data_IF_191279537688
#
_entry.id   IF_191279537688
#
_cell.length_a   1.000
_cell.length_b   1.000
_cell.length_c   1.000
_cell.angle_alpha   90.00
_cell.angle_beta   90.00
_cell.angle_gamma   90.00
#
_symmetry.space_group_name_H-M   'P 1'
#
loop_
_entity.id
_entity.type
_entity.pdbx_description
1 polymer ?
#
# COMPACT_ATOMS: atom_id res chain seq x y z
N UNK A 1 0.47 19.66 -2.89
CA UNK A 1 0.98 17.98 -3.85
C UNK A 1 0.18 16.74 -3.13
N UNK A 2 -0.30 15.75 -4.04
CA UNK A 2 -1.40 14.92 -3.89
C UNK A 2 -0.38 13.98 -3.14
N UNK A 3 -0.61 13.42 -2.09
CA UNK A 3 0.00 12.19 -1.52
C UNK A 3 -0.66 11.17 -1.10
N UNK A 4 -0.47 9.49 -0.69
CA UNK A 4 -1.42 8.52 -0.69
C UNK A 4 -0.14 8.00 1.20
N UNK A 5 -1.61 8.15 1.73
CA UNK A 5 -1.46 7.01 3.20
C UNK A 5 -1.88 5.94 2.93
N UNK A 6 -0.62 4.84 3.05
CA UNK A 6 -1.51 3.48 3.18
C UNK A 6 -1.09 2.68 4.54
N UNK A 7 -2.05 2.90 5.25
CA UNK A 7 -2.38 2.10 6.11
C UNK A 7 -2.29 1.03 6.40
N UNK A 8 -1.41 0.01 7.34
CA UNK A 8 -1.53 -1.10 7.61
C UNK A 8 -2.52 -2.01 8.55
N UNK A 9 -3.50 -2.80 8.23
CA UNK A 9 -4.11 -3.42 9.52
C UNK A 9 -5.27 -2.83 9.54
N UNK A 10 -5.63 -1.72 8.90
CA UNK A 10 -6.84 -1.09 8.57
C UNK A 10 -8.14 -1.97 8.57
N UNK A 11 -8.96 -2.79 9.17
CA UNK A 11 -10.51 -2.46 9.30
C UNK A 11 -11.03 -1.94 10.00
N UNK A 12 -11.45 -0.36 9.18
CA UNK A 12 -12.20 0.56 9.03
C UNK A 12 -13.31 0.37 10.56
N UNK A 13 -13.81 1.08 11.08
CA UNK A 13 -14.49 0.60 11.99
C UNK A 13 -14.66 -0.25 13.07
N UNK A 14 -13.58 -1.27 13.13
CA UNK A 14 -13.52 -2.56 13.91
C UNK A 14 -12.90 -1.90 15.24
N UNK A 15 -13.25 -2.91 16.36
CA UNK A 15 -12.33 -2.66 17.57
C UNK A 15 -10.98 -2.16 17.80
N UNK A 16 -10.36 -1.11 18.25
CA UNK A 16 -9.24 -0.93 18.02
C UNK A 16 -8.72 -0.55 16.57
N UNK A 17 -9.70 -0.02 15.63
CA UNK A 17 -9.30 0.48 14.48
C UNK A 17 -9.86 2.36 14.02
N UNK A 18 -9.46 3.19 13.71
CA UNK A 18 -9.96 4.60 13.27
C UNK A 18 -11.41 3.97 12.29
N UNK A 19 -12.60 4.69 12.16
CA UNK A 19 -13.05 5.18 11.34
C UNK A 19 -12.33 5.56 10.28
N UNK A 20 -13.60 6.12 8.41
CA UNK A 20 -12.92 6.38 7.56
C UNK A 20 -12.91 7.84 7.92
N UNK A 21 -13.90 8.39 8.60
CA UNK A 21 -14.08 10.17 9.45
C UNK A 21 -12.56 10.28 9.88
N UNK A 22 -12.23 9.77 10.99
CA UNK A 22 -11.59 9.21 12.15
C UNK A 22 -10.13 9.65 11.40
N UNK A 23 -9.64 9.21 10.80
CA UNK A 23 -8.40 9.13 9.19
C UNK A 23 -8.60 10.88 9.06
N UNK A 24 -9.69 10.82 8.32
CA UNK A 24 -9.87 11.73 7.17
C UNK A 24 -9.11 12.65 8.15
N UNK A 25 -9.92 13.46 9.35
CA UNK A 25 -9.71 13.96 10.18
C UNK A 25 -8.62 14.36 10.33
N UNK A 26 -8.08 13.40 10.95
CA UNK A 26 -6.47 13.15 11.45
C UNK A 26 -5.52 14.04 10.28
N UNK A 27 -5.91 13.96 9.25
CA UNK A 27 -5.09 14.57 8.16
C UNK A 27 -6.35 16.14 7.58
N UNK A 28 -6.60 16.79 8.42
CA UNK A 28 -7.34 18.23 8.57
C UNK A 28 -8.21 17.85 7.97
N UNK A 29 -9.14 16.92 7.65
CA UNK A 29 -10.59 17.11 7.36
C UNK A 29 -10.95 16.98 6.02
N UNK A 30 -12.09 17.02 5.40
CA UNK A 30 -12.40 16.57 3.69
C UNK A 30 -12.55 17.37 3.31
N UNK A 31 -12.19 18.68 3.34
CA UNK A 31 -11.71 19.18 2.71
C UNK A 31 -10.21 19.52 2.23
N UNK A 32 -9.09 18.93 2.65
CA UNK A 32 -7.87 18.27 1.99
C UNK A 32 -7.78 16.90 2.27
N UNK A 33 -8.64 16.05 2.65
CA UNK A 33 -8.11 14.50 2.67
C UNK A 33 -9.59 13.32 2.14
N UNK A 34 -9.10 12.32 1.78
CA UNK A 34 -10.44 11.88 1.49
C UNK A 34 -9.84 10.34 1.73
N UNK A 35 -10.80 9.35 2.89
CA UNK A 35 -10.30 8.05 2.75
C UNK A 35 -10.81 7.12 1.26
N UNK A 36 -10.03 6.42 0.54
CA UNK A 36 -10.77 5.52 0.07
C UNK A 36 -10.65 4.19 0.05
N UNK A 37 -11.83 3.55 -0.41
CA UNK A 37 -12.07 1.93 0.19
C UNK A 37 -12.26 1.61 1.88
N UNK A 38 -12.58 0.87 2.64
CA UNK A 38 -12.13 0.57 3.63
C UNK A 38 -10.97 0.11 4.40
N UNK A 39 -9.90 -0.15 3.80
CA UNK A 39 -8.74 -0.84 3.56
C UNK A 39 -7.63 0.16 4.18
N UNK A 40 -7.94 1.70 4.40
CA UNK A 40 -7.02 2.27 5.26
C UNK A 40 -6.17 2.51 3.82
N UNK A 41 -6.54 3.57 2.76
CA UNK A 41 -5.90 4.49 1.46
C UNK A 41 -6.09 5.52 2.53
N UNK A 42 -6.13 6.56 2.46
CA UNK A 42 -5.76 7.95 2.55
C UNK A 42 -5.19 9.30 1.04
N UNK A 43 -5.78 9.38 0.97
CA UNK A 43 -5.65 10.61 0.11
C UNK A 43 -5.63 12.12 -0.04
N UNK A 44 -4.56 12.64 0.49
CA UNK A 44 -4.38 14.14 1.04
C UNK A 44 -3.67 15.08 0.08
N UNK A 45 -3.94 16.69 0.27
CA UNK A 45 -2.97 17.61 -0.18
C UNK A 45 -2.34 18.05 0.70
N UNK A 46 -1.30 18.38 0.79
CA UNK A 46 -0.39 19.26 1.58
C UNK A 46 0.54 20.14 0.44
N UNK A 47 1.08 21.32 1.21
CA UNK A 47 2.47 21.73 0.55
C UNK A 47 3.66 21.12 1.15
N UNK A 48 3.32 20.73 2.35
CA UNK A 48 4.28 19.64 3.60
C UNK A 48 4.12 18.58 3.87
N UNK A 49 4.04 17.28 3.10
CA UNK A 49 3.02 16.02 3.26
C UNK A 49 4.10 15.29 4.55
N UNK A 50 5.34 15.47 4.78
CA UNK A 50 6.23 15.32 5.81
C UNK A 50 5.54 15.39 7.33
N UNK A 51 5.40 16.92 7.30
CA UNK A 51 5.34 17.37 8.68
C UNK A 51 2.76 16.88 8.72
N UNK A 52 2.51 16.81 7.57
CA UNK A 52 1.21 16.82 7.25
C UNK A 52 0.72 15.36 8.05
N UNK A 53 1.57 14.53 7.41
CA UNK A 53 1.67 12.82 7.74
C UNK A 53 1.92 12.66 9.32
N UNK A 54 3.10 13.11 9.65
CA UNK A 54 3.41 13.22 11.13
C UNK A 54 2.53 13.65 12.25
N UNK A 55 1.83 14.59 11.86
CA UNK A 55 1.33 15.50 12.80
C UNK A 55 -0.37 14.41 12.38
N UNK A 56 -0.97 14.00 11.55
CA UNK A 56 -1.62 12.94 11.52
C UNK A 56 -1.40 11.45 12.25
N UNK A 57 -0.41 10.94 12.32
CA UNK A 57 -0.22 9.97 13.01
C UNK A 57 0.11 10.27 14.18
N UNK A 58 0.57 11.11 15.00
CA UNK A 58 0.50 11.81 16.35
C UNK A 58 -0.68 11.85 16.54
N UNK A 59 -1.73 12.49 16.12
CA UNK A 59 -3.03 12.80 16.56
C UNK A 59 -4.20 11.42 16.33
N UNK A 60 -3.46 10.66 15.75
CA UNK A 60 -4.06 8.80 15.64
C UNK A 60 -3.73 7.90 16.74
N UNK A 61 -2.11 8.26 17.09
CA UNK A 61 -2.02 7.57 18.48
C UNK A 61 -2.47 7.86 19.56
N UNK A 62 -3.06 9.57 19.90
CA UNK A 62 -3.16 9.85 21.08
C UNK A 62 -4.87 9.42 21.15
N UNK A 63 -5.53 8.91 19.80
CA UNK A 63 -6.77 7.87 20.23
C UNK A 63 -6.32 6.19 20.96
N UNK A 64 -5.19 6.13 21.03
CA UNK A 64 -4.57 4.63 21.48
C UNK A 64 -4.61 3.84 19.90
N UNK A 65 -4.75 4.21 19.41
CA UNK A 65 -4.04 3.43 17.94
C UNK A 65 -2.89 3.45 17.41
N UNK A 66 -2.45 2.61 16.79
CA UNK A 66 -0.68 2.68 16.77
C UNK A 66 -0.72 2.02 14.96
N UNK A 67 -0.41 2.87 14.36
CA UNK A 67 -0.53 3.13 12.90
C UNK A 67 0.90 2.55 12.71
N UNK A 68 0.62 1.66 11.83
CA UNK A 68 1.83 1.59 10.41
C UNK A 68 1.66 1.95 9.37
N UNK A 69 2.07 2.97 8.86
CA UNK A 69 1.65 3.63 7.29
C UNK A 69 3.39 3.71 6.46
N UNK A 70 2.80 3.58 5.33
CA UNK A 70 3.69 4.06 4.31
C UNK A 70 2.74 5.42 3.18
N UNK A 71 4.11 6.45 2.92
CA UNK A 71 3.70 7.81 2.89
C UNK A 71 4.18 7.30 1.33
N UNK A 72 3.36 7.47 0.18
CA UNK A 72 4.03 8.28 -1.04
C UNK A 72 3.47 9.08 -1.81
N UNK A 73 3.64 9.47 -2.80
CA UNK A 73 3.52 10.77 -3.70
C UNK A 73 2.76 10.12 -4.48
N UNK A 74 1.75 10.58 -5.41
CA UNK A 74 0.64 10.29 -6.36
C UNK A 74 1.56 9.47 -7.62
N UNK A 75 2.66 10.49 -7.12
CA UNK A 75 4.03 9.78 -9.38
C UNK A 75 4.22 9.06 -8.90
N UNK A 76 4.47 8.15 -7.40
CA UNK A 76 4.98 7.05 -7.57
C UNK A 76 4.14 5.90 -7.18
N UNK A 77 3.07 5.83 -7.03
CA UNK A 77 1.82 5.02 -6.76
C UNK A 77 1.77 4.97 -8.68
N UNK A 78 1.53 6.19 -9.32
CA UNK A 78 1.87 5.65 -10.97
C UNK A 78 2.65 5.15 -10.99
N UNK A 79 3.83 5.25 -11.35
CA UNK A 79 5.21 4.51 -11.58
C UNK A 79 5.06 3.09 -11.14
N UNK A 80 4.92 2.81 -9.75
CA UNK A 80 4.73 1.81 -9.45
C UNK A 80 3.69 0.80 -10.01
N UNK A 81 2.75 1.33 -10.55
CA UNK A 81 1.58 0.50 -11.37
C UNK A 81 2.15 0.63 -13.40
N UNK A 82 2.18 1.91 -13.36
CA UNK A 82 2.65 1.62 -14.98
C UNK A 82 3.41 0.43 -15.18
N UNK A 83 5.07 0.59 -14.63
CA UNK A 83 6.08 -0.46 -14.32
C UNK A 83 5.83 -1.91 -13.90
N UNK A 84 4.24 -2.60 -13.98
CA UNK A 84 3.65 -3.71 -13.58
C UNK A 84 3.97 -4.54 -14.91
N UNK A 85 4.41 -5.43 -15.09
CA UNK A 85 3.93 -6.01 -16.49
C UNK A 85 2.99 -6.80 -16.35
N UNK A 86 2.11 -6.96 -17.97
CA UNK A 86 0.94 -7.79 -18.08
C UNK A 86 1.20 -9.34 -17.53
N UNK A 87 -0.22 -9.63 -16.55
CA UNK A 87 0.13 -11.20 -16.37
C UNK A 87 -0.54 -11.91 -17.50
N UNK A 88 0.14 -12.83 -17.90
CA UNK A 88 -0.07 -14.36 -18.92
C UNK A 88 -1.33 -14.90 -18.12
N UNK A 89 -3.05 -14.76 -18.70
CA UNK A 89 -4.03 -15.45 -17.75
C UNK A 89 -3.71 -16.84 -17.75
N UNK A 90 -2.52 -17.35 -18.43
CA UNK A 90 -2.26 -18.47 -18.47
C UNK A 90 -1.67 -19.84 -17.43
N UNK A 91 -0.83 -18.15 -16.62
CA UNK A 91 -0.27 -18.77 -15.45
C UNK A 91 -1.17 -18.65 -13.93
N UNK A 92 -2.28 -19.10 -14.57
CA UNK A 92 -3.10 -19.56 -12.81
C UNK A 92 -3.23 -18.80 -11.58
N UNK A 93 -2.44 -16.99 -11.97
CA UNK A 93 -2.27 -16.69 -10.90
C UNK A 93 -3.53 -15.56 -10.36
N UNK A 94 -3.58 -15.83 -8.62
CA UNK A 94 -4.55 -15.55 -8.24
C UNK A 94 -4.87 -13.68 -8.24
N UNK A 95 -3.36 -13.29 -7.76
CA UNK A 95 -3.54 -12.13 -7.77
C UNK A 95 -2.35 -11.53 -8.12
N UNK A 96 -2.08 -10.07 -8.69
CA UNK A 96 -1.23 -9.17 -8.83
C UNK A 96 -1.24 -7.95 -7.35
N UNK A 97 0.22 -7.97 -7.09
CA UNK A 97 0.20 -7.02 -6.31
C UNK A 97 1.27 -5.87 -6.29
N UNK A 98 1.14 -4.78 -5.26
CA UNK A 98 2.27 -3.72 -5.34
C UNK A 98 2.54 -3.78 -4.13
N UNK A 99 3.20 -3.94 -3.60
CA UNK A 99 4.00 -3.43 -1.98
C UNK A 99 4.80 -2.46 -2.03
N UNK A 100 4.31 -1.62 -0.81
CA UNK A 100 4.81 -0.43 -0.42
C UNK A 100 5.79 -0.64 0.81
N UNK A 101 7.10 0.47 0.73
CA UNK A 101 8.03 -0.30 1.75
C UNK A 101 9.35 0.93 1.95
N UNK A 102 9.67 1.01 3.36
CA UNK A 102 10.26 2.23 3.45
C UNK A 102 12.04 0.96 4.11
N UNK A 103 13.21 0.83 3.18
CA UNK A 103 14.26 0.70 2.86
C UNK A 103 15.20 1.69 3.02
N UNK A 104 15.59 1.24 4.37
CA UNK A 104 17.47 2.08 4.57
C UNK A 104 18.39 1.29 3.17
N UNK A 105 18.77 0.35 3.53
CA UNK A 105 19.43 -0.53 2.39
C UNK A 105 18.82 -1.40 1.81
N UNK A 106 18.78 -1.29 0.14
CA UNK A 106 17.94 -2.69 -0.78
C UNK A 106 18.89 -3.90 -0.62
N UNK A 107 18.36 -5.23 -0.76
CA UNK A 107 18.79 -6.54 -0.38
C UNK A 107 19.59 -6.69 -1.92
N UNK A 108 20.59 -6.83 -1.69
CA UNK A 108 20.54 -8.16 -2.81
C UNK A 108 20.05 -8.91 -3.10
N UNK A 109 18.54 -9.43 -3.86
CA UNK A 109 17.90 -10.52 -4.09
C UNK A 109 17.63 -10.39 -5.37
N UNK A 110 18.00 -11.84 -6.29
CA UNK A 110 17.95 -12.07 -7.16
C UNK A 110 16.44 -12.69 -8.08
N UNK A 111 16.09 -11.92 -8.77
CA UNK A 111 14.85 -12.03 -9.13
C UNK A 111 14.31 -12.28 -10.64
N UNK A 112 13.49 -13.11 -10.86
CA UNK A 112 12.05 -13.32 -10.11
C UNK A 112 12.59 -14.16 -8.84
N UNK A 113 12.19 -13.80 -7.81
CA UNK A 113 12.41 -14.29 -6.40
C UNK A 113 10.95 -15.45 -5.97
N UNK A 114 11.10 -16.28 -5.93
CA UNK A 114 9.73 -17.05 -6.00
C UNK A 114 9.71 -17.56 -3.95
N UNK A 115 8.67 -17.70 -3.36
CA UNK A 115 8.80 -18.28 -1.74
C UNK A 115 9.21 -19.57 -1.56
N UNK A 116 9.20 -20.16 -0.18
CA UNK A 116 9.77 -21.37 -0.15
C UNK A 116 8.30 -22.45 -0.39
N UNK A 117 7.36 -21.73 -0.28
CA UNK A 117 6.14 -22.38 0.20
C UNK A 117 5.50 -22.72 -1.95
N UNK A 118 6.41 -21.40 -2.59
CA UNK A 118 5.92 -21.63 -4.02
C UNK A 118 4.77 -21.02 -4.59
N UNK A 119 4.07 -20.01 -3.16
CA UNK A 119 2.92 -19.50 -3.48
C UNK A 119 3.23 -17.96 -3.68
N UNK A 120 4.24 -17.10 -3.75
CA UNK A 120 4.82 -16.09 -4.02
C UNK A 120 5.80 -15.78 -5.35
N UNK A 121 5.62 -15.00 -6.51
CA UNK A 121 6.58 -14.62 -6.66
C UNK A 121 6.49 -12.90 -7.00
N UNK A 122 8.11 -12.38 -6.69
CA UNK A 122 8.34 -11.34 -6.68
C UNK A 122 9.06 -11.05 -7.94
N UNK A 123 8.70 -10.15 -8.95
CA UNK A 123 8.74 -10.14 -10.52
C UNK A 123 9.79 -8.90 -10.80
N UNK A 124 9.35 -8.29 -9.92
CA UNK A 124 10.23 -6.77 -10.22
C UNK A 124 10.25 -5.89 -8.25
N UNK A 125 11.34 -5.55 -8.09
CA UNK A 125 11.78 -5.02 -7.04
C UNK A 125 12.55 -3.80 -6.61
N UNK A 126 11.96 -2.52 -6.33
CA UNK A 126 13.16 -1.04 -6.37
C UNK A 126 13.35 -0.86 -4.86
N UNK A 127 13.40 0.38 -4.81
CA UNK A 127 13.93 1.04 -3.36
C UNK A 127 12.77 1.15 -2.55
N UNK A 128 11.28 1.18 -2.80
CA UNK A 128 10.54 1.80 -2.84
C UNK A 128 9.12 0.95 -2.97
N UNK A 129 9.08 0.13 -3.86
CA UNK A 129 7.78 -0.99 -3.84
C UNK A 129 8.56 -2.54 -4.71
N UNK A 130 7.63 -2.73 -4.77
CA UNK A 130 7.71 -4.36 -5.23
C UNK A 130 6.36 -4.58 -6.48
N UNK A 131 6.31 -5.58 -6.83
CA UNK A 131 5.49 -5.97 -8.15
C UNK A 131 5.65 -7.77 -7.65
N UNK A 132 4.87 -8.22 -6.73
CA UNK A 132 4.60 -9.68 -6.81
C UNK A 132 3.25 -10.46 -7.35
N UNK A 133 3.11 -11.48 -7.57
CA UNK A 133 2.33 -12.26 -7.77
C UNK A 133 2.05 -13.12 -6.68
N UNK A 134 0.95 -13.71 -6.69
CA UNK A 134 0.65 -14.95 -5.39
C UNK A 134 -0.51 -16.23 -6.23
N UNK A 135 -0.88 -17.35 -5.85
CA UNK A 135 -1.10 -18.21 -6.23
C UNK A 135 -1.98 -17.98 -4.93
N UNK A 136 -3.13 -18.89 -4.77
CA UNK A 136 -4.41 -19.57 -3.91
C UNK A 136 -4.91 -20.85 -4.44
N UNK A 137 -3.96 -21.89 -4.29
CA UNK A 137 -4.10 -23.69 -4.53
C UNK A 137 -5.06 -23.75 -3.27
N UNK A 138 -6.17 -24.35 -3.29
CA UNK A 138 -7.27 -24.22 -2.50
C UNK A 138 -8.08 -23.22 -1.77
N UNK A 139 -7.74 -23.20 -0.81
CA UNK A 139 -8.42 -21.99 0.33
C UNK A 139 -7.49 -20.79 0.32
N UNK A 140 -6.07 -21.34 0.47
CA UNK A 140 -4.99 -20.45 0.92
C UNK A 140 -4.03 -19.35 0.06
N UNK A 141 -3.94 -18.33 0.16
CA UNK A 141 -3.72 -17.36 -0.76
C UNK A 141 -2.32 -17.14 -0.54
N UNK A 142 -1.45 -17.20 -1.46
CA UNK A 142 -0.02 -16.70 -1.14
C UNK A 142 0.20 -15.43 0.06
N UNK A 143 0.75 -15.48 0.60
CA UNK A 143 1.24 -14.33 1.74
C UNK A 143 2.26 -13.58 1.18
N UNK A 144 1.96 -12.42 0.41
CA UNK A 144 3.20 -11.90 0.07
C UNK A 144 3.50 -10.75 0.39
N UNK A 145 2.73 -10.50 1.80
CA UNK A 145 3.49 -9.22 2.15
C UNK A 145 4.69 -9.48 3.68
N UNK A 146 4.29 -11.14 3.99
CA UNK A 146 4.90 -11.97 5.10
C UNK A 146 6.18 -12.54 4.68
N UNK A 147 6.07 -13.04 3.18
CA UNK A 147 6.82 -13.02 2.01
C UNK A 147 7.75 -11.84 2.35
N UNK A 148 7.34 -10.71 1.56
CA UNK A 148 8.47 -9.70 1.75
C UNK A 148 8.90 -8.95 3.21
N UNK A 149 8.32 -8.76 4.08
CA UNK A 149 8.83 -8.48 5.02
C UNK A 149 9.72 -9.42 6.19
N UNK A 150 10.08 -10.65 5.93
CA UNK A 150 11.16 -11.63 5.46
C UNK A 150 12.05 -11.26 5.11
N UNK A 151 12.26 -10.76 3.73
CA UNK A 151 13.34 -10.45 2.47
C UNK A 151 14.03 -9.23 2.83
N UNK A 152 13.22 -8.44 3.38
CA UNK A 152 13.34 -7.02 3.82
C UNK A 152 13.94 -6.45 5.19
N UNK A 153 13.15 -7.24 5.93
CA UNK A 153 13.52 -6.81 7.06
C UNK A 153 12.79 -5.34 7.55
N UNK A 154 11.53 -5.02 7.08
CA UNK A 154 11.00 -3.82 7.57
C UNK A 154 9.48 -4.05 7.14
N UNK A 155 8.47 -3.45 7.72
CA UNK A 155 7.23 -3.42 7.65
C UNK A 155 6.38 -2.98 5.98
N UNK A 156 5.69 -3.96 5.62
CA UNK A 156 5.48 -3.73 3.92
C UNK A 156 3.82 -3.70 4.21
N UNK A 157 3.22 -2.51 3.48
CA UNK A 157 1.95 -2.26 2.96
C UNK A 157 1.59 -2.91 1.55
N UNK A 158 0.68 -3.75 1.78
CA UNK A 158 0.36 -4.84 -0.10
C UNK A 158 -0.85 -4.09 -0.13
N UNK A 159 -0.99 -3.72 -1.60
CA UNK A 159 -2.27 -3.79 -2.17
C UNK A 159 -2.78 -4.39 -3.56
N UNK A 160 -3.64 -4.61 -4.26
CA UNK A 160 -4.09 -5.32 -5.52
C UNK A 160 -3.56 -4.62 -7.01
N UNK A 161 -2.57 -4.56 -7.73
CA UNK A 161 -2.67 -3.35 -8.78
C UNK A 161 -3.89 -3.71 -9.21
N UNK A 162 -5.37 -3.72 -9.07
CA UNK A 162 -6.46 -3.11 -9.48
C UNK A 162 -7.07 -2.13 -8.73
N UNK A 163 -6.86 -2.24 -7.04
CA UNK A 163 -7.23 -1.46 -6.10
C UNK A 163 -6.14 0.04 -6.51
N UNK A 164 -4.81 -0.23 -7.06
CA UNK A 164 -3.99 1.09 -7.16
C UNK A 164 -4.41 1.37 -8.52
N UNK A 165 -5.04 0.51 -9.99
CA UNK A 165 -5.78 1.06 -10.73
C UNK A 165 -6.97 2.23 -10.28
N UNK A 166 -7.59 1.34 -9.49
CA UNK A 166 -8.54 1.95 -9.88
C UNK A 166 -8.63 3.36 -8.92
N UNK A 167 -7.67 3.36 -7.72
CA UNK A 167 -7.14 4.84 -6.63
C UNK A 167 -6.93 5.95 -7.97
N UNK A 168 -6.28 5.46 -8.90
CA UNK A 168 -5.38 6.52 -10.11
C UNK A 168 -6.45 7.19 -10.75
N UNK A 169 -6.92 6.03 -11.02
CA UNK A 169 -8.40 6.53 -12.15
C UNK A 169 -9.63 7.41 -11.20
N UNK A 170 -9.77 7.23 -9.63
CA UNK A 170 -10.85 7.95 -8.86
C UNK A 170 -9.94 9.55 -8.85
N UNK A 171 -8.92 9.07 -8.53
CA UNK A 171 -8.12 10.71 -8.46
C UNK A 171 -8.06 11.70 -9.82
N UNK A 172 -7.86 11.02 -10.98
CA UNK A 172 -7.84 11.74 -12.37
C UNK A 172 -9.40 12.41 -12.51
N UNK A 173 -10.26 11.58 -12.20
CA UNK A 173 -12.08 12.04 -12.34
C UNK A 173 -12.25 12.88 -11.59
N UNK A 174 -11.33 12.75 -10.79
CA UNK A 174 -11.99 14.10 -9.42
C UNK A 174 -11.06 15.30 -9.63
N UNK A 175 -9.85 15.63 -10.85
CA UNK A 175 -9.35 16.88 -11.36
C UNK A 175 -9.49 17.19 -12.58
N UNK A 176 -10.56 16.53 -13.17
CA UNK A 176 -11.20 17.34 -14.02
C UNK A 176 -13.01 18.08 -14.04
#
# INVERSE_FOLDING_TARGET
MITVALFRNVNLGHPGSPTGDELVEAFGGPAVARSFQSNGTVVFEAMDPENASAAAIIRLRATGYQPTVVIRALEQIRRAVEDVPPVDPGEGVYRSMISFFDVRQFPTVRLPFRSPDGLVEIRAMGPDCAHSVCWKPRQTAGNVTGCLEQLLSVPVTTRTVATMQRLLATISASTH
#
